data_IF_385534202809
#
_entry.id   IF_385534202809
#
_cell.length_a   1.000
_cell.length_b   1.000
_cell.length_c   1.000
_cell.angle_alpha   90.00
_cell.angle_beta   90.00
_cell.angle_gamma   90.00
#
_symmetry.space_group_name_H-M   'P 1'
#
loop_
_entity.id
_entity.type
_entity.pdbx_description
1 polymer ?
#
# COMPACT_ATOMS: atom_id res chain seq x y z
N UNK A 1 -25.43 0.35 -7.30
CA UNK A 1 -25.33 0.40 -8.81
C UNK A 1 -24.77 1.60 -9.33
N UNK A 2 -23.98 2.68 -8.26
CA UNK A 2 -23.36 3.51 -8.87
C UNK A 2 -21.78 2.67 -8.94
N UNK A 3 -21.29 4.04 -9.88
CA UNK A 3 -19.84 3.65 -10.40
C UNK A 3 -19.00 5.01 -10.32
N UNK A 4 -17.91 5.13 -9.62
CA UNK A 4 -17.25 6.43 -9.22
C UNK A 4 -15.43 5.90 -9.48
N UNK A 5 -15.03 6.69 -9.77
CA UNK A 5 -13.23 6.97 -9.81
C UNK A 5 -13.31 8.52 -8.51
N UNK A 6 -12.52 8.16 -7.36
CA UNK A 6 -12.06 9.36 -6.85
C UNK A 6 -10.51 8.97 -6.89
N UNK A 7 -10.20 10.40 -6.73
CA UNK A 7 -8.48 10.87 -7.40
C UNK A 7 -8.43 12.08 -6.08
N UNK A 8 -7.74 11.43 -4.72
CA UNK A 8 -7.09 11.84 -3.87
C UNK A 8 -5.51 12.13 -3.77
N UNK A 9 -5.58 13.53 -4.04
CA UNK A 9 -3.97 14.13 -4.20
C UNK A 9 -3.66 14.72 -2.49
N UNK A 10 -2.74 14.01 -1.44
CA UNK A 10 -2.56 14.52 -0.19
C UNK A 10 -1.39 15.01 -0.06
N UNK A 11 -0.53 16.16 -0.58
CA UNK A 11 0.42 16.65 -0.34
C UNK A 11 0.88 17.51 0.82
N UNK A 12 1.73 17.27 1.03
CA UNK A 12 2.39 18.37 2.07
C UNK A 12 3.67 19.17 2.22
N UNK A 13 3.46 20.66 2.34
CA UNK A 13 4.78 21.64 2.07
C UNK A 13 5.82 22.01 3.37
N UNK A 14 6.92 22.05 3.15
CA UNK A 14 7.17 22.13 4.79
C UNK A 14 8.77 22.90 4.29
N UNK A 15 8.32 24.41 4.79
CA UNK A 15 9.65 25.02 4.19
C UNK A 15 10.54 25.82 5.69
N UNK A 16 10.01 25.30 6.38
CA UNK A 16 10.39 25.98 7.95
C UNK A 16 11.54 24.52 8.56
N UNK A 17 11.51 24.92 9.65
CA UNK A 17 12.35 24.37 10.37
C UNK A 17 11.57 23.24 11.53
N UNK A 18 10.38 23.89 11.60
CA UNK A 18 8.86 23.28 12.63
C UNK A 18 8.26 21.81 11.93
N UNK A 19 8.04 20.97 12.65
CA UNK A 19 7.42 19.39 11.92
C UNK A 19 6.10 20.30 11.06
N UNK A 20 5.70 20.08 10.15
CA UNK A 20 3.57 20.01 9.29
C UNK A 20 3.54 18.20 9.51
N UNK A 21 2.72 18.74 9.43
CA UNK A 21 1.63 17.43 9.95
C UNK A 21 0.34 17.74 9.23
N UNK A 22 -0.08 16.09 8.34
CA UNK A 22 -1.46 15.98 8.05
C UNK A 22 -2.02 14.75 8.62
N UNK A 23 -2.96 14.59 8.98
CA UNK A 23 -3.69 13.62 9.39
C UNK A 23 -5.02 13.75 9.01
N UNK A 24 -5.39 12.51 8.26
CA UNK A 24 -6.89 12.71 7.61
C UNK A 24 -7.28 11.38 7.98
N UNK A 25 -9.07 11.68 7.74
CA UNK A 25 -9.90 10.05 7.77
C UNK A 25 -10.67 10.47 6.99
N UNK A 26 -11.10 9.00 6.29
CA UNK A 26 -11.76 9.00 5.25
C UNK A 26 -12.69 7.96 5.66
N UNK A 27 -13.80 8.28 5.57
CA UNK A 27 -15.06 7.36 5.65
C UNK A 27 -15.56 6.80 4.47
N UNK A 28 -15.49 5.61 4.06
CA UNK A 28 -15.68 5.29 2.68
C UNK A 28 -17.29 4.27 3.27
N UNK A 29 -18.09 4.22 1.87
CA UNK A 29 -19.32 3.61 2.53
C UNK A 29 -20.26 3.55 1.16
N UNK A 30 -19.71 2.21 0.69
CA UNK A 30 -20.05 1.60 -1.01
C UNK A 30 -21.34 0.68 -0.46
N UNK A 31 -22.48 1.47 -1.28
CA UNK A 31 -23.71 0.22 -1.40
C UNK A 31 -23.76 -0.31 -2.30
N UNK A 32 -25.24 -0.91 -2.29
CA UNK A 32 -25.16 -2.26 -2.85
C UNK A 32 -24.92 -2.37 -4.28
N UNK A 33 -24.51 -3.21 -4.94
CA UNK A 33 -23.78 -3.15 -6.74
C UNK A 33 -23.05 -2.41 -6.72
N UNK A 34 -22.97 -0.93 -6.14
CA UNK A 34 -22.02 -0.46 -6.66
C UNK A 34 -20.41 -0.46 -6.51
N UNK A 35 -19.31 0.45 -7.31
CA UNK A 35 -18.46 0.03 -7.70
C UNK A 35 -17.57 1.51 -7.71
N UNK A 36 -16.41 1.11 -6.82
CA UNK A 36 -15.55 2.58 -6.50
C UNK A 36 -14.36 1.87 -7.00
N UNK A 37 -13.58 3.04 -7.63
CA UNK A 37 -11.63 2.99 -7.51
C UNK A 37 -11.02 4.55 -7.22
N UNK A 38 -10.48 3.86 -6.00
CA UNK A 38 -9.92 5.54 -5.03
C UNK A 38 -8.78 5.16 -5.42
N UNK A 39 -7.83 6.39 -5.89
CA UNK A 39 -6.41 6.16 -5.92
C UNK A 39 -6.07 7.18 -5.28
N UNK A 40 -5.08 7.21 -4.85
CA UNK A 40 -4.54 7.68 -3.60
C UNK A 40 -3.08 8.46 -3.81
N UNK A 41 -2.40 9.52 -3.84
CA UNK A 41 -1.30 9.89 -4.17
C UNK A 41 -0.74 10.51 -3.03
N UNK A 42 0.09 10.49 -2.35
CA UNK A 42 1.14 11.01 -1.35
C UNK A 42 2.27 11.46 -2.10
N UNK A 43 2.33 13.08 -1.44
CA UNK A 43 3.52 13.95 -1.82
C UNK A 43 3.76 14.97 -0.97
N UNK A 44 5.67 14.67 -0.62
CA UNK A 44 6.35 15.61 0.55
C UNK A 44 7.47 16.25 -0.70
N UNK A 45 7.46 17.68 -0.27
CA UNK A 45 8.51 18.70 -0.53
C UNK A 45 8.21 19.90 0.21
N UNK A 46 9.49 20.50 0.32
CA UNK A 46 9.94 21.54 0.69
C UNK A 46 11.29 21.65 1.22
N UNK A 47 12.54 22.68 1.30
CA UNK A 47 13.54 22.51 1.36
C UNK A 47 13.49 23.04 3.07
N UNK A 48 12.66 23.17 3.81
CA UNK A 48 12.72 23.18 5.26
C UNK A 48 13.28 22.10 5.65
N UNK A 49 14.34 21.82 6.62
CA UNK A 49 14.49 20.67 7.81
C UNK A 49 13.51 20.19 8.83
N UNK A 50 12.32 21.08 8.93
CA UNK A 50 10.94 20.54 9.59
C UNK A 50 10.68 19.15 9.28
N UNK A 51 10.20 18.11 9.65
CA UNK A 51 9.60 16.94 9.61
C UNK A 51 8.61 17.00 8.57
N UNK A 52 8.02 16.14 7.81
CA UNK A 52 6.76 16.18 6.98
C UNK A 52 6.43 14.24 7.47
N UNK A 53 5.21 14.93 8.01
CA UNK A 53 3.95 13.87 8.79
C UNK A 53 2.78 13.52 7.73
N UNK A 54 2.55 12.20 7.26
CA UNK A 54 1.34 12.27 6.67
C UNK A 54 0.45 11.17 7.47
N UNK A 55 -0.35 10.81 8.47
CA UNK A 55 -0.57 9.80 8.68
C UNK A 55 -2.53 9.85 8.52
N UNK A 56 -2.81 8.89 7.21
CA UNK A 56 -4.53 8.50 6.59
C UNK A 56 -4.70 7.51 7.29
N UNK A 57 -5.90 7.81 7.85
CA UNK A 57 -7.08 6.73 8.23
C UNK A 57 -8.24 6.46 7.29
N UNK A 58 -8.19 5.31 6.43
CA UNK A 58 -9.05 4.79 6.09
C UNK A 58 -10.28 3.99 6.03
N UNK A 59 -11.62 4.28 6.22
CA UNK A 59 -12.62 3.00 7.05
C UNK A 59 -12.87 2.51 5.96
N UNK A 60 -13.45 1.90 5.45
CA UNK A 60 -14.17 1.15 4.29
C UNK A 60 -15.40 0.25 4.62
N UNK A 61 -16.96 0.45 4.50
CA UNK A 61 -17.74 -0.78 4.50
C UNK A 61 -18.21 -1.10 2.79
N UNK A 62 -17.84 -1.84 2.41
CA UNK A 62 -18.53 -2.43 0.95
C UNK A 62 -19.68 -3.45 1.57
N UNK A 63 -20.65 -2.89 0.96
CA UNK A 63 -21.98 -3.31 0.96
C UNK A 63 -22.48 -4.50 0.02
N UNK A 64 -23.34 -5.31 0.40
CA UNK A 64 -23.97 -6.25 -0.46
C UNK A 64 -23.44 -5.88 -2.30
N UNK A 65 -22.63 -7.21 -2.80
CA UNK A 65 -22.87 -7.34 -4.29
C UNK A 65 -21.67 -5.77 -4.27
N UNK A 66 -21.18 -5.32 -3.76
CA UNK A 66 -20.21 -3.75 -3.96
C UNK A 66 -18.71 -3.95 -4.62
N UNK A 67 -18.14 -3.71 -5.01
CA UNK A 67 -16.49 -3.69 -5.39
C UNK A 67 -15.54 -2.35 -5.34
N UNK A 68 -14.75 -2.68 -4.79
CA UNK A 68 -13.63 -1.54 -4.79
C UNK A 68 -12.33 -1.80 -5.01
N UNK A 69 -11.77 -0.84 -6.16
CA UNK A 69 -10.15 -1.21 -5.83
C UNK A 69 -9.52 0.23 -5.16
N UNK A 70 -8.57 -0.15 -4.79
CA UNK A 70 -7.86 1.00 -3.95
C UNK A 70 -6.42 1.14 -4.57
N UNK A 71 -5.97 1.97 -5.14
CA UNK A 71 -4.16 2.30 -5.54
C UNK A 71 -3.63 3.21 -4.34
N UNK A 72 -2.87 2.62 -3.50
CA UNK A 72 -2.31 4.05 -2.67
C UNK A 72 -1.00 3.64 -2.89
N UNK A 73 -0.32 5.05 -3.57
CA UNK A 73 1.10 5.75 -3.98
C UNK A 73 1.44 6.52 -2.26
N UNK A 74 2.33 6.06 -2.21
CA UNK A 74 3.40 6.88 -2.25
C UNK A 74 4.83 7.50 -3.25
N UNK A 75 4.52 8.81 -3.46
CA UNK A 75 5.69 9.01 -4.64
C UNK A 75 6.94 9.68 -3.96
N UNK A 76 7.20 10.23 -3.11
CA UNK A 76 8.39 10.92 -2.45
C UNK A 76 8.13 12.20 -1.32
N UNK A 77 9.51 12.15 -0.82
CA UNK A 77 9.12 13.43 0.27
C UNK A 77 8.29 13.28 1.74
N UNK A 78 8.00 12.39 1.60
CA UNK A 78 7.22 12.11 3.32
C UNK A 78 7.88 11.51 3.99
N UNK A 79 8.31 12.40 5.57
CA UNK A 79 9.87 11.74 6.26
C UNK A 79 8.68 10.80 6.80
N UNK A 80 7.72 10.69 7.56
CA UNK A 80 7.21 10.08 8.35
C UNK A 80 5.61 9.64 7.94
N UNK A 81 5.38 8.36 8.15
CA UNK A 81 3.82 8.19 7.72
C UNK A 81 3.30 6.99 8.32
N UNK A 82 2.02 6.67 9.34
CA UNK A 82 1.47 5.59 9.69
C UNK A 82 -0.02 5.89 9.09
N UNK A 83 -0.37 4.70 8.23
CA UNK A 83 -1.13 4.43 7.29
C UNK A 83 -2.33 3.10 8.06
N UNK A 84 -3.37 3.91 8.18
CA UNK A 84 -4.41 2.67 8.42
C UNK A 84 -5.49 2.17 7.73
N UNK A 85 -5.45 0.68 7.10
CA UNK A 85 -6.95 0.72 6.63
C UNK A 85 -7.58 0.00 7.28
N UNK A 86 -8.91 0.26 7.88
CA UNK A 86 -9.79 -0.82 8.31
C UNK A 86 -10.91 -0.78 7.01
N UNK A 87 -11.27 -2.45 6.71
CA UNK A 87 -12.05 -2.82 5.48
C UNK A 87 -13.00 -3.76 6.15
N UNK A 88 -14.74 -3.63 5.91
CA UNK A 88 -15.32 -4.48 6.54
C UNK A 88 -16.01 -4.64 5.35
N UNK A 89 -16.53 -6.03 4.58
CA UNK A 89 -17.03 -6.27 3.64
C UNK A 89 -17.68 -7.52 3.56
N UNK A 90 -19.08 -7.45 3.30
CA UNK A 90 -20.19 -7.89 3.17
C UNK A 90 -20.59 -9.02 2.11
N UNK A 91 -21.90 -9.57 2.08
CA UNK A 91 -22.04 -10.80 1.26
C UNK A 91 -21.73 -9.76 -0.34
N UNK A 92 -20.99 -11.46 -1.18
CA UNK A 92 -20.64 -10.96 -2.59
C UNK A 92 -19.52 -9.52 -3.09
N UNK A 93 -19.23 -8.65 -1.95
CA UNK A 93 -18.59 -7.92 -2.23
C UNK A 93 -16.91 -8.20 -2.41
N UNK A 94 -16.26 -7.44 -3.24
CA UNK A 94 -14.94 -7.79 -3.70
C UNK A 94 -14.21 -6.51 -3.22
N UNK A 95 -13.20 -6.81 -2.12
CA UNK A 95 -12.24 -5.33 -2.11
C UNK A 95 -10.59 -5.88 -3.11
N UNK A 96 -9.90 -5.04 -3.63
CA UNK A 96 -9.17 -5.25 -3.84
C UNK A 96 -7.88 -3.67 -3.53
N UNK A 97 -6.92 -4.37 -2.72
CA UNK A 97 -6.11 -2.79 -2.56
C UNK A 97 -4.55 -3.18 -2.93
N UNK A 98 -4.20 -2.06 -3.88
CA UNK A 98 -3.08 -2.33 -4.42
C UNK A 98 -1.96 -1.14 -3.96
N UNK A 99 -1.02 -1.15 -2.87
CA UNK A 99 -0.15 -0.48 -1.92
C UNK A 99 1.37 -0.38 -2.84
N UNK A 100 1.52 0.91 -3.14
CA UNK A 100 3.24 0.91 -3.99
C UNK A 100 3.57 2.23 -3.10
N UNK A 101 4.91 1.57 -2.21
CA UNK A 101 5.34 2.74 -1.51
C UNK A 101 7.30 2.92 -1.83
N UNK A 102 7.76 3.68 -2.14
CA UNK A 102 9.40 4.15 -2.21
C UNK A 102 9.42 4.85 -1.06
N UNK A 103 10.41 4.83 -0.05
CA UNK A 103 11.40 5.24 0.72
C UNK A 103 12.58 5.66 0.59
N UNK A 104 13.19 6.59 1.19
CA UNK A 104 14.57 7.06 1.03
C UNK A 104 15.03 7.98 1.97
N UNK A 105 16.17 8.47 2.03
CA UNK A 105 16.68 9.07 3.15
C UNK A 105 16.88 8.34 4.45
N UNK A 106 16.10 9.14 4.98
CA UNK A 106 15.94 8.65 6.66
C UNK A 106 13.96 8.35 7.13
N UNK A 107 13.71 8.41 6.14
CA UNK A 107 12.08 8.42 6.25
C UNK A 107 11.51 6.91 7.16
N UNK A 108 10.53 6.82 7.60
CA UNK A 108 9.83 5.80 8.74
C UNK A 108 8.06 5.87 7.88
N UNK A 109 8.59 4.41 7.23
CA UNK A 109 6.67 3.88 7.01
C UNK A 109 6.06 2.95 7.72
N UNK A 110 5.32 3.00 8.22
CA UNK A 110 4.10 1.93 8.97
C UNK A 110 2.65 2.08 7.90
N UNK A 111 2.27 0.99 7.24
CA UNK A 111 1.46 0.55 6.85
C UNK A 111 0.17 -0.68 7.17
N UNK A 112 -0.25 -0.70 8.11
CA UNK A 112 -1.25 -0.95 8.75
C UNK A 112 -2.99 -1.36 8.31
N UNK A 113 -3.06 -2.69 7.55
CA UNK A 113 -4.20 -2.74 6.93
C UNK A 113 -5.10 -4.07 7.53
N UNK A 114 -6.26 -3.81 8.27
CA UNK A 114 -7.43 -4.79 8.64
C UNK A 114 -8.33 -5.32 7.99
N UNK A 115 -8.42 -6.14 7.14
CA UNK A 115 -9.67 -6.59 6.72
C UNK A 115 -10.47 -7.69 6.80
N UNK A 116 -11.70 -7.24 7.25
CA UNK A 116 -12.72 -8.19 7.69
C UNK A 116 -13.88 -9.25 6.68
N UNK A 117 -13.89 -9.82 6.08
CA UNK A 117 -14.33 -10.96 5.24
C UNK A 117 -16.05 -11.30 5.63
N UNK A 118 -16.82 -10.48 6.14
CA UNK A 118 -18.28 -11.34 6.53
C UNK A 118 -19.32 -11.40 6.35
N UNK A 119 -19.37 -11.55 5.08
CA UNK A 119 -20.51 -11.81 3.70
C UNK A 119 -19.78 -12.81 3.23
N UNK A 120 -20.87 -14.15 3.20
CA UNK A 120 -21.01 -15.24 2.09
C UNK A 120 -20.53 -14.50 1.03
N UNK A 121 -19.43 -15.24 0.36
CA UNK A 121 -18.93 -14.81 -1.20
C UNK A 121 -18.37 -14.02 -1.30
N UNK A 122 -17.43 -13.15 -0.72
CA UNK A 122 -16.94 -11.94 0.04
C UNK A 122 -15.44 -12.31 -0.35
N UNK A 123 -14.61 -11.36 -0.96
CA UNK A 123 -13.33 -11.34 -1.36
C UNK A 123 -12.40 -10.21 -1.21
N UNK A 124 -11.21 -10.70 -0.68
CA UNK A 124 -10.36 -9.32 -0.56
C UNK A 124 -8.83 -9.87 -1.23
N UNK A 125 -8.10 -8.94 -1.69
CA UNK A 125 -6.31 -9.12 -2.91
C UNK A 125 -5.90 -7.65 -1.76
N UNK A 126 -5.11 -8.03 -0.88
CA UNK A 126 -4.25 -6.91 -0.69
C UNK A 126 -2.57 -7.26 -0.84
N UNK A 127 -2.39 -6.36 -1.95
CA UNK A 127 -0.73 -6.32 -2.92
C UNK A 127 0.06 -5.30 -2.30
N UNK A 128 1.02 -5.27 -2.34
CA UNK A 128 1.74 -4.51 -1.93
C UNK A 128 3.46 -4.42 -2.32
N UNK A 129 3.54 -3.30 -2.76
CA UNK A 129 5.35 -3.11 -3.73
C UNK A 129 5.66 -2.33 -2.86
N UNK A 130 6.78 -2.59 -1.99
CA UNK A 130 7.57 -1.32 -1.93
C UNK A 130 9.06 -1.90 -2.02
N UNK A 131 9.70 -0.18 -1.93
CA UNK A 131 11.29 -0.39 -1.81
C UNK A 131 11.44 0.49 -0.57
N UNK A 132 12.81 0.19 -0.39
CA UNK A 132 13.70 1.22 0.91
C UNK A 132 14.54 1.20 0.50
N UNK A 133 15.27 2.54 0.41
CA UNK A 133 16.72 2.98 -0.11
C UNK A 133 17.35 4.08 1.21
N UNK A 134 18.75 3.92 0.68
CA UNK A 134 19.40 4.93 1.59
C UNK A 134 19.23 3.76 3.30
N UNK A 135 18.86 4.81 4.26
CA UNK A 135 18.50 4.64 5.41
C UNK A 135 17.11 4.29 5.81
N UNK A 136 16.44 4.38 5.30
CA UNK A 136 14.76 4.43 5.44
C UNK A 136 14.24 3.10 5.86
N UNK A 137 13.07 2.80 6.40
CA UNK A 137 12.39 2.16 7.16
C UNK A 137 11.29 1.48 6.73
N UNK A 138 10.44 0.57 6.56
CA UNK A 138 8.83 0.56 6.49
C UNK A 138 9.15 -0.26 7.37
N UNK A 139 7.38 -0.72 7.52
CA UNK A 139 6.71 -1.65 8.31
C UNK A 139 5.39 -2.12 7.17
N UNK A 140 5.02 -2.78 7.08
CA UNK A 140 3.76 -3.61 6.32
C UNK A 140 3.11 -4.66 7.23
N UNK A 141 1.98 -4.20 7.70
CA UNK A 141 1.28 -5.33 8.49
C UNK A 141 -0.46 -5.51 7.56
N UNK A 142 -0.69 -6.19 6.93
CA UNK A 142 -1.50 -6.61 6.48
C UNK A 142 -2.42 -7.96 7.49
N UNK A 143 -3.30 -7.47 7.81
CA UNK A 143 -4.25 -8.79 8.61
C UNK A 143 -5.96 -8.67 7.87
N UNK A 144 -5.96 -10.39 7.05
CA UNK A 144 -7.02 -10.59 6.60
C UNK A 144 -7.79 -11.77 7.06
N UNK A 145 -9.06 -11.53 7.49
CA UNK A 145 -9.90 -12.38 8.40
C UNK A 145 -11.12 -12.63 7.69
N UNK A 146 -11.42 -13.77 7.58
CA UNK A 146 -12.49 -14.61 7.02
C UNK A 146 -13.56 -14.98 7.93
N UNK A 147 -14.67 -14.44 8.36
CA UNK A 147 -15.98 -15.06 9.17
C UNK A 147 -16.76 -16.01 8.19
N UNK A 148 -16.83 -15.81 7.14
CA UNK A 148 -17.61 -16.84 6.32
C UNK A 148 -17.50 -17.45 4.62
N UNK A 149 -17.66 -17.96 4.19
CA UNK A 149 -17.63 -18.69 3.05
C UNK A 149 -16.45 -17.67 1.77
N UNK A 150 -15.59 -17.06 2.70
CA UNK A 150 -14.78 -16.42 1.18
C UNK A 150 -13.44 -16.12 1.07
N UNK A 151 -13.04 -15.52 0.02
CA UNK A 151 -11.61 -15.90 -0.24
C UNK A 151 -11.00 -14.34 -0.40
N UNK A 152 -9.25 -14.83 -0.04
CA UNK A 152 -8.78 -13.88 0.54
C UNK A 152 -6.86 -14.31 -0.04
N UNK A 153 -6.63 -13.21 -0.53
CA UNK A 153 -5.04 -13.23 -0.70
C UNK A 153 -4.43 -11.96 -0.23
N UNK A 154 -3.22 -12.25 -0.05
CA UNK A 154 -1.49 -11.55 0.75
C UNK A 154 -0.71 -11.47 -0.21
N UNK A 155 -0.26 -10.64 -0.86
CA UNK A 155 0.53 -10.69 -1.61
C UNK A 155 1.67 -9.27 -1.14
N UNK A 156 3.12 -9.47 -0.64
CA UNK A 156 4.15 -8.59 0.05
C UNK A 156 5.12 -8.78 -1.11
N UNK A 157 5.92 -8.12 -1.92
CA UNK A 157 6.82 -7.98 -2.48
C UNK A 157 7.63 -6.56 -2.43
N UNK A 158 8.78 -6.86 -1.75
CA UNK A 158 9.89 -6.13 -1.12
C UNK A 158 11.06 -5.82 -1.67
N UNK A 159 11.71 -4.97 -1.92
CA UNK A 159 13.00 -4.43 -2.71
C UNK A 159 13.78 -3.10 -1.44
N UNK A 160 15.20 -4.20 -0.97
CA UNK A 160 16.12 -3.82 -0.15
C UNK A 160 16.83 -2.92 -0.73
N UNK A 161 17.67 -1.97 -0.90
CA UNK A 161 18.72 -1.01 -1.32
C UNK A 161 19.72 -0.81 -0.18
N UNK A 162 20.22 -0.53 -0.33
CA UNK A 162 21.54 0.17 0.83
C UNK A 162 21.69 -0.17 2.24
N UNK A 163 20.76 0.66 2.91
CA UNK A 163 21.01 0.15 4.83
C UNK A 163 19.11 0.45 4.70
N UNK A 164 18.15 0.15 3.61
CA UNK A 164 17.05 -0.07 3.72
C UNK A 164 16.57 -1.35 4.69
N UNK A 165 15.90 -0.82 5.49
CA UNK A 165 15.30 -1.97 6.14
C UNK A 165 13.45 -2.20 5.77
N UNK A 166 13.15 -3.54 5.69
CA UNK A 166 11.64 -3.71 5.31
C UNK A 166 11.15 -5.17 7.04
N UNK A 167 9.95 -4.94 7.07
CA UNK A 167 9.72 -5.43 7.68
C UNK A 167 7.93 -5.82 7.34
N UNK A 168 7.90 -7.16 7.04
CA UNK A 168 6.60 -7.32 6.68
C UNK A 168 6.00 -8.51 7.44
N UNK A 169 4.72 -8.23 8.17
CA UNK A 169 4.09 -9.08 9.11
C UNK A 169 2.80 -9.27 8.72
N UNK A 170 2.48 -10.17 7.96
CA UNK A 170 1.37 -10.44 7.55
C UNK A 170 0.90 -11.36 7.89
N UNK A 171 -0.50 -11.53 8.45
CA UNK A 171 -2.03 -12.11 8.67
C UNK A 171 -2.74 -12.50 8.34
N UNK A 172 -2.98 -13.53 8.72
CA UNK A 172 -4.25 -14.42 7.82
C UNK A 172 -5.40 -14.99 8.98
N UNK A 173 -6.62 -14.87 9.09
CA UNK A 173 -7.34 -15.90 9.94
C UNK A 173 -8.31 -16.05 9.69
N UNK A 174 -8.74 -18.02 9.17
CA UNK A 174 -9.96 -18.03 8.67
C UNK A 174 -10.58 -19.01 9.70
N UNK A 175 -11.94 -17.91 10.31
CA UNK A 175 -12.62 -18.14 11.04
C UNK A 175 -13.79 -18.85 10.77
N UNK A 176 -14.27 -19.46 9.22
CA UNK A 176 -14.98 -19.89 8.78
C UNK A 176 -14.63 -21.22 7.90
N UNK A 177 -15.08 -22.82 8.27
CA UNK A 177 -14.81 -24.14 7.79
C UNK A 177 -14.37 -23.97 5.89
N UNK A 178 -15.60 -23.20 5.48
CA UNK A 178 -14.97 -23.25 3.77
C UNK A 178 -14.39 -22.04 3.33
N UNK A 179 -13.72 -20.81 4.60
CA UNK A 179 -13.32 -20.47 4.15
C UNK A 179 -11.66 -20.30 3.50
N UNK A 180 -11.07 -19.46 2.43
CA UNK A 180 -10.11 -19.59 1.59
C UNK A 180 -9.20 -18.20 1.70
N UNK A 181 -7.75 -18.86 2.62
CA UNK A 181 -6.88 -17.36 2.66
C UNK A 181 -5.42 -18.05 2.44
N UNK A 182 -4.72 -16.93 0.98
CA UNK A 182 -3.26 -17.59 0.93
C UNK A 182 -2.71 -15.89 1.35
N UNK A 183 -1.53 -16.34 1.70
CA UNK A 183 -0.32 -15.15 1.74
C UNK A 183 0.96 -15.84 1.07
N UNK A 184 1.60 -14.63 0.90
CA UNK A 184 3.00 -14.84 -0.08
C UNK A 184 3.74 -13.70 0.44
N UNK A 185 4.61 -13.37 0.56
CA UNK A 185 5.67 -12.09 0.92
C UNK A 185 7.23 -12.83 0.42
N UNK A 186 7.80 -11.98 0.03
CA UNK A 186 9.49 -11.88 -0.36
C UNK A 186 10.33 -10.53 -0.26
N UNK A 187 11.63 -10.89 0.05
CA UNK A 187 11.70 -9.32 0.75
C UNK A 187 13.24 -9.70 -0.08
N UNK A 188 14.20 -8.77 -0.83
CA UNK A 188 15.26 -8.99 -1.63
C UNK A 188 15.93 -7.97 -2.09
N UNK A 189 16.85 -8.35 -2.62
CA UNK A 189 17.70 -6.95 -3.55
C UNK A 189 17.18 -6.92 -4.60
N UNK A 190 17.47 -5.95 -5.09
CA UNK A 190 17.60 -5.73 -6.47
C UNK A 190 17.88 -6.87 -7.38
N UNK A 191 17.40 -7.69 -8.13
CA UNK A 191 17.87 -8.69 -9.38
C UNK A 191 19.31 -7.87 -9.72
N UNK A 192 20.63 -8.32 -9.46
CA UNK A 192 21.65 -8.04 -10.18
C UNK A 192 22.09 -8.49 -11.63
N UNK A 193 21.68 -9.81 -11.86
CA UNK A 193 21.36 -10.52 -13.21
C UNK A 193 20.63 -9.15 -14.63
N UNK A 194 19.28 -8.51 -13.64
CA UNK A 194 18.63 -7.63 -14.29
C UNK A 194 19.29 -6.49 -14.77
N UNK A 195 20.11 -5.92 -13.54
CA UNK A 195 20.98 -4.60 -13.54
C UNK A 195 21.98 -4.83 -14.34
N UNK A 196 23.08 -5.91 -14.39
CA UNK A 196 24.24 -5.59 -15.49
C UNK A 196 23.68 -5.98 -16.87
N UNK A 197 22.56 -6.65 -16.72
CA UNK A 197 21.36 -6.88 -18.49
C UNK A 197 21.15 -5.61 -18.63
N UNK A 198 20.39 -4.38 -18.34
CA UNK A 198 20.05 -2.87 -18.29
C UNK A 198 21.48 -2.44 -18.78
N UNK A 199 22.67 -2.66 -18.01
CA UNK A 199 23.86 -1.81 -17.78
C UNK A 199 24.53 -2.49 -19.39
N UNK A 200 24.80 -3.52 -20.23
CA UNK A 200 24.84 -3.97 -21.39
C UNK A 200 23.98 -3.69 -22.29
N UNK A 201 23.49 -3.09 -22.52
CA UNK A 201 22.28 -2.10 -23.45
C UNK A 201 22.76 -0.67 -23.43
N UNK A 202 23.48 -0.07 -22.94
CA UNK A 202 24.42 1.10 -22.70
C UNK A 202 23.92 1.61 -21.67
N UNK A 203 22.92 1.50 -20.46
CA UNK A 203 22.17 2.21 -19.57
C UNK A 203 23.74 2.63 -18.11
N UNK A 204 23.98 3.73 -17.88
CA UNK A 204 24.52 3.97 -16.50
C UNK A 204 23.68 3.17 -15.51
N UNK A 205 24.36 2.66 -14.53
CA UNK A 205 23.98 1.83 -13.30
C UNK A 205 22.23 2.26 -12.93
N UNK A 206 22.57 3.60 -12.24
CA UNK A 206 21.35 4.49 -12.13
C UNK A 206 20.30 4.45 -12.57
N UNK A 207 20.67 4.36 -14.25
CA UNK A 207 19.11 4.16 -15.16
C UNK A 207 18.94 3.30 -15.19
N UNK A 208 19.47 2.02 -15.10
CA UNK A 208 18.87 0.75 -14.91
C UNK A 208 18.32 0.18 -13.75
N UNK A 209 19.05 1.05 -12.72
CA UNK A 209 18.14 0.67 -11.06
C UNK A 209 16.82 1.33 -11.33
N UNK A 210 16.98 2.70 -11.79
CA UNK A 210 15.38 3.21 -12.04
C UNK A 210 14.50 2.97 -12.88
N UNK A 211 14.58 1.87 -13.99
CA UNK A 211 14.21 1.07 -14.93
C UNK A 211 13.63 0.08 -14.08
N UNK A 212 14.58 -0.79 -13.58
CA UNK A 212 13.71 -1.53 -12.71
C UNK A 212 12.59 -1.64 -11.37
N UNK A 213 13.05 -0.63 -10.95
CA UNK A 213 12.43 0.24 -10.15
C UNK A 213 11.17 0.52 -10.41
N UNK A 214 11.58 1.53 -11.40
CA UNK A 214 9.56 1.87 -12.18
C UNK A 214 9.27 0.33 -12.99
N UNK A 215 9.56 -0.19 -13.23
CA UNK A 215 8.89 -1.48 -13.57
C UNK A 215 8.05 -2.44 -12.57
N UNK A 216 9.11 -2.23 -11.28
CA UNK A 216 8.78 -3.20 -10.21
C UNK A 216 7.13 -2.53 -9.26
N UNK A 217 7.64 -0.92 -9.46
CA UNK A 217 6.24 -0.18 -8.81
C UNK A 217 5.13 0.13 -9.80
N UNK A 218 4.94 -0.06 -10.92
CA UNK A 218 3.93 0.34 -12.20
C UNK A 218 3.65 -1.02 -11.69
#
# INVERSE_FOLDING_TARGET
GADVTVVAGCGIHNPGGEKSQHDGIHEIIVKPGARMKYIEKHYGEGEGSGERVLNPTTILTLEKDSFVEMELTQIKGVDSTVRKTKATVHEGASLVVTERLMTHGNQDAVSDMYVELIGENSSAKVISRSVAKDNSKQAFKPNVVAKSKAKGHVECDSIIMDKGMISSTPAIAAEHPDAQLTHEAAIGKIAEEQLIKLMTLGLSENEAEDVILKGFLL
#
